data_IF_183873191935
#
_entry.id   IF_183873191935
#
_cell.length_a   1.000
_cell.length_b   1.000
_cell.length_c   1.000
_cell.angle_alpha   90.00
_cell.angle_beta   90.00
_cell.angle_gamma   90.00
#
_symmetry.space_group_name_H-M   'P 1'
#
loop_
_entity.id
_entity.type
_entity.pdbx_description
1 polymer ?
#
# COMPACT_ATOMS: atom_id res chain seq x y z
N UNK A 1 -15.23 17.39 13.04
CA UNK A 1 -15.63 15.94 11.63
C UNK A 1 -16.74 15.40 11.61
N UNK A 2 -18.03 16.25 11.45
CA UNK A 2 -19.03 16.06 11.81
C UNK A 2 -19.76 14.70 11.09
N UNK A 3 -19.51 14.74 9.29
CA UNK A 3 -20.15 13.65 8.87
C UNK A 3 -18.84 12.37 8.76
N UNK A 4 -17.45 12.64 8.64
CA UNK A 4 -16.40 11.93 8.49
C UNK A 4 -16.26 11.37 9.44
N UNK A 5 -15.69 9.53 9.08
CA UNK A 5 -15.69 8.47 10.14
C UNK A 5 -14.36 8.58 10.40
N UNK A 6 -13.36 8.78 9.29
CA UNK A 6 -12.09 8.91 10.15
C UNK A 6 -11.42 9.94 9.21
N UNK A 7 -10.02 10.39 9.41
CA UNK A 7 -9.23 11.56 7.81
C UNK A 7 -9.81 10.72 6.82
N UNK A 8 -9.58 11.59 5.67
CA UNK A 8 -9.33 10.86 4.02
C UNK A 8 -7.37 10.57 4.01
N UNK A 9 -7.78 9.45 3.39
CA UNK A 9 -6.01 9.14 2.85
C UNK A 9 -6.21 9.83 0.92
N UNK A 10 -4.77 10.06 0.61
CA UNK A 10 -4.73 10.38 -0.48
C UNK A 10 -3.48 9.38 -0.70
N UNK A 11 -4.31 8.50 -1.87
CA UNK A 11 -3.42 7.44 -2.09
C UNK A 11 -2.99 7.54 -3.46
N UNK A 12 -1.34 7.50 -4.05
CA UNK A 12 -1.07 7.57 -5.31
C UNK A 12 -1.34 6.47 -6.15
N UNK A 13 -1.61 6.72 -7.11
CA UNK A 13 -1.65 5.66 -7.94
C UNK A 13 -1.67 6.31 -9.93
N UNK A 14 -0.46 5.70 -10.77
CA UNK A 14 -0.75 6.14 -11.74
C UNK A 14 -0.06 7.90 -11.92
N UNK A 15 -0.84 8.87 -12.70
CA UNK A 15 -0.74 9.98 -12.87
C UNK A 15 -1.73 10.72 -11.77
N UNK A 16 -2.62 10.15 -10.71
CA UNK A 16 -3.70 10.46 -9.78
C UNK A 16 -3.36 9.95 -8.82
N UNK A 17 -4.40 11.10 -7.66
CA UNK A 17 -4.30 10.65 -6.49
C UNK A 17 -5.72 9.99 -6.27
N UNK A 18 -5.45 9.01 -5.55
CA UNK A 18 -7.29 8.28 -5.65
C UNK A 18 -7.66 9.22 -3.84
N UNK A 19 -8.53 9.82 -3.83
CA UNK A 19 -8.99 10.26 -2.14
C UNK A 19 -10.00 9.17 -1.80
N UNK A 20 -9.59 8.34 -0.29
CA UNK A 20 -10.35 7.30 -0.07
C UNK A 20 -11.14 8.78 0.70
N UNK A 21 -12.33 8.61 0.79
CA UNK A 21 -13.26 9.61 2.48
C UNK A 21 -14.32 8.29 2.70
N UNK A 22 -14.07 8.31 4.15
CA UNK A 22 -14.80 7.34 4.87
C UNK A 22 -15.91 8.10 5.79
N UNK A 23 -17.51 8.01 5.82
CA UNK A 23 -18.35 8.59 6.75
C UNK A 23 -19.14 7.92 7.49
N UNK A 24 -19.84 8.20 8.50
CA UNK A 24 -20.62 7.40 9.64
C UNK A 24 -22.05 6.65 9.07
N UNK A 25 -22.04 7.44 7.52
CA UNK A 25 -23.32 6.96 6.93
C UNK A 25 -23.56 7.24 5.78
N UNK A 26 -24.24 6.26 4.73
CA UNK A 26 -24.46 6.25 3.21
C UNK A 26 -24.64 7.60 2.81
N UNK A 27 -24.24 8.10 1.60
CA UNK A 27 -24.39 9.41 0.90
C UNK A 27 -23.60 9.07 -0.52
N UNK A 28 -23.49 10.47 -1.01
CA UNK A 28 -23.20 10.90 -1.93
C UNK A 28 -21.89 12.07 -1.66
N UNK A 29 -20.88 11.21 -2.18
CA UNK A 29 -19.74 11.98 -1.89
C UNK A 29 -18.87 13.12 -3.40
N UNK A 30 -18.32 13.85 -2.76
CA UNK A 30 -17.53 14.71 -4.18
C UNK A 30 -16.36 15.24 -3.67
N UNK A 31 -15.38 15.59 -4.73
CA UNK A 31 -14.31 16.17 -4.18
C UNK A 31 -14.32 17.72 -4.98
N UNK A 32 -13.45 18.63 -4.29
CA UNK A 32 -13.96 20.06 -5.16
C UNK A 32 -11.90 20.35 -5.33
N UNK A 33 -11.93 20.34 -5.52
CA UNK A 33 -10.04 21.23 -6.51
C UNK A 33 -9.97 22.28 -7.06
N UNK A 34 -10.13 23.28 -6.45
CA UNK A 34 -9.80 24.58 -7.54
C UNK A 34 -10.89 25.08 -8.54
N UNK A 35 -12.35 24.72 -7.75
CA UNK A 35 -13.38 24.67 -8.42
C UNK A 35 -13.67 24.06 -9.39
N UNK A 36 -13.10 22.92 -9.99
CA UNK A 36 -13.24 21.50 -10.37
C UNK A 36 -13.69 20.37 -9.42
N UNK A 37 -15.01 19.78 -9.85
CA UNK A 37 -15.89 18.81 -8.92
C UNK A 37 -15.34 17.38 -9.92
N UNK A 38 -14.93 16.28 -8.91
CA UNK A 38 -14.99 15.22 -9.35
C UNK A 38 -15.49 14.00 -8.14
N UNK A 39 -16.19 12.93 -8.63
CA UNK A 39 -16.42 11.86 -7.92
C UNK A 39 -16.18 10.56 -8.21
N UNK A 40 -16.57 9.53 -7.78
CA UNK A 40 -16.58 8.12 -7.58
C UNK A 40 -17.36 8.06 -8.59
N UNK A 41 -17.25 6.97 -9.42
CA UNK A 41 -18.54 6.91 -10.70
C UNK A 41 -18.80 4.88 -10.84
N UNK A 42 -19.46 4.36 -11.24
CA UNK A 42 -19.80 3.06 -11.37
C UNK A 42 -20.58 3.43 -12.47
N UNK A 43 -20.57 2.89 -14.14
CA UNK A 43 -20.74 2.70 -15.02
C UNK A 43 -22.02 3.93 -15.45
N UNK A 44 -21.21 5.26 -15.29
CA UNK A 44 -22.34 6.55 -14.72
C UNK A 44 -22.84 6.62 -13.76
N UNK A 45 -23.38 5.59 -12.60
CA UNK A 45 -23.93 6.09 -11.65
C UNK A 45 -23.21 6.42 -10.59
N UNK A 46 -23.73 7.57 -9.97
CA UNK A 46 -22.65 7.93 -8.68
C UNK A 46 -23.49 7.42 -7.76
N UNK A 47 -22.70 6.58 -7.02
CA UNK A 47 -22.74 5.88 -5.53
C UNK A 47 -22.92 6.99 -4.47
N UNK A 48 -24.68 6.41 -4.15
CA UNK A 48 -25.35 6.66 -2.73
C UNK A 48 -25.43 5.81 -1.65
N UNK A 49 -25.18 4.70 -1.69
CA UNK A 49 -25.59 3.72 -1.22
C UNK A 49 -24.51 2.89 -0.52
N UNK A 50 -23.47 3.72 -0.33
CA UNK A 50 -22.04 3.54 0.50
C UNK A 50 -21.89 4.57 1.42
N UNK A 51 -20.86 3.84 2.39
CA UNK A 51 -20.46 5.12 3.35
C UNK A 51 -19.35 5.18 3.56
N UNK A 52 -18.57 5.46 2.03
CA UNK A 52 -17.24 5.45 1.53
C UNK A 52 -17.16 5.60 0.11
N UNK A 53 -16.08 6.50 -0.32
CA UNK A 53 -15.72 6.80 -1.61
C UNK A 53 -14.51 6.69 -1.87
N UNK A 54 -13.89 6.52 -3.12
CA UNK A 54 -12.44 6.81 -4.00
C UNK A 54 -12.93 7.38 -4.76
N UNK A 55 -12.29 8.50 -4.70
CA UNK A 55 -12.63 10.12 -5.90
C UNK A 55 -11.33 9.94 -6.80
N UNK A 56 -10.88 9.74 -7.87
CA UNK A 56 -9.74 10.13 -8.57
C UNK A 56 -9.31 11.49 -9.17
N UNK A 57 -8.50 12.23 -8.51
CA UNK A 57 -8.22 13.48 -8.97
C UNK A 57 -6.77 13.70 -9.64
N UNK A 58 -6.73 14.39 -11.26
CA UNK A 58 -5.10 14.32 -11.16
C UNK A 58 -3.95 15.32 -10.72
N UNK A 59 -2.83 14.76 -10.53
CA UNK A 59 -2.02 14.73 -9.47
C UNK A 59 -0.85 16.29 -10.19
N UNK A 60 -1.59 16.85 -10.74
CA UNK A 60 -1.06 18.19 -11.68
C UNK A 60 -2.49 19.70 -11.10
N UNK A 61 -3.58 18.46 -10.84
CA UNK A 61 -4.62 19.45 -10.15
C UNK A 61 -4.51 19.90 -8.92
N UNK A 62 -4.44 18.61 -7.93
CA UNK A 62 -3.99 18.75 -6.79
C UNK A 62 -3.16 19.33 -6.10
N UNK A 63 -1.87 19.21 -6.44
CA UNK A 63 0.18 19.40 -6.77
C UNK A 63 -0.61 20.92 -6.53
N UNK A 64 -1.17 21.55 -7.34
CA UNK A 64 -1.20 22.98 -7.77
C UNK A 64 -1.72 23.89 -6.52
N UNK A 65 -2.90 23.25 -6.20
CA UNK A 65 -4.31 23.68 -5.59
C UNK A 65 -3.55 23.43 -4.18
N UNK A 66 -3.10 22.63 -3.72
CA UNK A 66 -2.47 22.14 -2.17
C UNK A 66 -3.45 22.51 -1.45
N UNK A 67 -4.75 21.86 -1.56
CA UNK A 67 -5.84 21.92 -1.06
C UNK A 67 -6.98 21.19 -1.62
N UNK A 68 -7.67 20.06 -0.56
CA UNK A 68 -8.78 20.21 -1.28
C UNK A 68 -10.16 19.67 -0.51
N UNK A 69 -11.51 20.25 -1.41
CA UNK A 69 -12.89 19.84 0.12
C UNK A 69 -13.85 18.75 -0.40
N UNK A 70 -13.75 17.84 0.24
CA UNK A 70 -14.67 16.83 0.74
C UNK A 70 -15.93 17.41 0.63
N UNK A 71 -16.99 17.15 -0.03
CA UNK A 71 -18.66 17.09 0.00
C UNK A 71 -19.10 16.15 -0.14
N UNK A 72 -20.28 16.12 0.97
CA UNK A 72 -21.11 14.63 0.88
C UNK A 72 -22.36 15.05 1.46
N UNK A 73 -23.33 14.29 1.04
CA UNK A 73 -24.91 14.64 1.17
C UNK A 73 -25.19 12.88 2.04
N UNK A 74 -26.06 13.05 3.22
CA UNK A 74 -26.42 11.86 3.56
C UNK A 74 -27.54 11.03 2.22
N UNK A 75 -27.56 10.16 2.39
CA UNK A 75 -28.76 9.49 1.54
C UNK A 75 -29.77 9.08 2.59
N UNK A 76 -30.69 9.71 2.44
CA UNK A 76 -32.01 9.38 3.27
C UNK A 76 -32.84 8.22 2.28
N UNK A 77 -32.97 8.22 1.27
CA UNK A 77 -33.71 7.53 0.83
C UNK A 77 -33.24 7.35 -1.12
N UNK A 78 -33.33 6.11 -1.23
CA UNK A 78 -32.83 6.02 -2.82
C UNK A 78 -34.02 5.15 -3.51
N UNK A 79 -34.28 5.75 -4.87
CA UNK A 79 -35.31 5.75 -5.26
C UNK A 79 -34.92 5.46 -7.14
N UNK A 80 -35.63 4.51 -7.78
CA UNK A 80 -35.41 4.27 -9.21
C UNK A 80 -35.34 5.53 -9.80
N UNK A 81 -35.61 6.67 -9.86
CA UNK A 81 -35.66 8.06 -10.57
C UNK A 81 -34.49 8.91 -9.55
N UNK A 82 -34.86 8.97 -8.56
CA UNK A 82 -34.27 10.03 -7.68
C UNK A 82 -33.22 9.61 -6.15
N UNK A 83 -32.37 9.98 -5.88
CA UNK A 83 -32.35 9.95 -4.05
C UNK A 83 -32.63 11.21 -3.42
N UNK A 84 -33.57 11.15 -2.33
CA UNK A 84 -33.69 11.87 -1.31
C UNK A 84 -32.25 11.58 -0.57
N UNK A 85 -32.17 13.32 -0.69
CA UNK A 85 -30.46 13.46 0.07
C UNK A 85 -30.38 14.47 0.86
N UNK A 86 -29.82 14.43 2.40
CA UNK A 86 -29.93 15.62 3.20
C UNK A 86 -28.85 16.53 2.77
N UNK A 87 -28.80 17.30 3.89
CA UNK A 87 -28.14 18.68 3.52
C UNK A 87 -26.87 18.63 2.72
N UNK A 88 -26.30 19.84 2.38
CA UNK A 88 -24.71 19.44 1.61
C UNK A 88 -23.76 19.71 3.32
N UNK A 89 -22.81 19.00 3.51
CA UNK A 89 -21.74 18.76 4.67
C UNK A 89 -20.54 19.16 3.88
N UNK A 90 -19.48 19.90 4.01
CA UNK A 90 -18.40 20.26 3.29
C UNK A 90 -17.05 19.70 4.33
N UNK A 91 -16.06 19.81 3.79
CA UNK A 91 -14.65 19.96 4.92
C UNK A 91 -13.37 20.44 3.85
N UNK A 92 -12.52 21.39 4.29
CA UNK A 92 -11.57 21.39 3.64
C UNK A 92 -10.28 20.55 4.11
N UNK A 93 -9.26 20.33 3.44
CA UNK A 93 -8.05 19.49 4.06
C UNK A 93 -6.76 20.22 2.99
N UNK A 94 -5.91 20.73 3.91
CA UNK A 94 -4.64 21.11 3.16
C UNK A 94 -3.73 19.60 2.48
N UNK A 95 -3.54 20.15 1.15
CA UNK A 95 -2.23 19.00 0.63
C UNK A 95 -0.91 19.49 0.61
N UNK A 96 -0.14 18.43 0.93
CA UNK A 96 1.38 18.86 0.92
C UNK A 96 1.69 17.68 -0.13
N UNK A 97 2.14 18.21 -1.53
CA UNK A 97 2.68 17.56 -2.83
C UNK A 97 4.31 17.42 -2.70
N UNK A 98 4.75 16.55 -3.38
CA UNK A 98 6.59 16.30 -3.59
C UNK A 98 7.06 17.52 -4.21
N UNK A 99 7.40 18.83 -3.71
CA UNK A 99 7.96 19.86 -5.11
C UNK A 99 9.78 19.34 -4.67
N UNK A 100 9.76 18.31 -3.64
CA UNK A 100 11.52 18.29 -3.74
C UNK A 100 12.47 17.60 -5.13
N UNK A 101 13.15 17.67 -5.18
CA UNK A 101 13.92 17.08 -6.12
C UNK A 101 15.07 16.32 -5.21
N UNK A 102 15.54 16.75 -4.57
CA UNK A 102 16.51 15.67 -3.26
C UNK A 102 15.94 15.78 -1.63
N UNK A 103 16.63 15.17 -0.73
CA UNK A 103 15.65 14.94 0.41
C UNK A 103 14.31 14.77 0.62
N UNK A 104 14.14 13.88 -0.02
CA UNK A 104 12.51 13.48 -0.32
C UNK A 104 12.44 12.44 0.83
N UNK A 105 11.69 12.79 1.70
CA UNK A 105 11.66 11.47 3.10
C UNK A 105 10.55 10.63 2.79
N UNK A 106 10.84 9.82 2.92
CA UNK A 106 9.19 8.35 2.36
C UNK A 106 9.85 7.65 4.08
N UNK A 107 8.80 7.20 4.74
CA UNK A 107 8.54 6.58 5.93
C UNK A 107 7.45 5.28 5.68
N UNK A 108 8.37 4.34 5.69
CA UNK A 108 7.91 2.66 5.17
C UNK A 108 7.28 2.17 6.37
N UNK A 109 5.81 1.54 6.25
CA UNK A 109 5.71 0.54 7.48
C UNK A 109 5.22 -0.33 7.05
N UNK A 110 4.96 -1.57 7.67
CA UNK A 110 4.47 -2.90 7.31
C UNK A 110 4.07 -3.64 8.53
N UNK A 111 3.51 -5.09 8.25
CA UNK A 111 3.49 -5.66 9.31
C UNK A 111 2.86 -4.95 10.87
N UNK A 112 1.68 -4.07 10.71
CA UNK A 112 1.16 -3.63 11.48
C UNK A 112 -0.17 -4.41 12.27
N UNK A 113 -0.69 -5.30 11.77
CA UNK A 113 -1.13 -6.62 12.90
C UNK A 113 -2.19 -5.58 13.57
N UNK A 114 -2.91 -4.72 13.11
CA UNK A 114 -3.69 -3.98 14.14
C UNK A 114 -2.93 -3.41 15.31
N UNK A 115 -1.92 -3.02 15.47
CA UNK A 115 -0.88 -2.85 16.27
C UNK A 115 -0.88 -0.99 16.14
N UNK A 116 -1.87 -0.50 15.56
CA UNK A 116 -1.95 0.80 15.06
C UNK A 116 -0.95 1.42 16.01
N UNK A 117 -1.25 1.90 17.58
CA UNK A 117 -0.80 2.69 18.31
C UNK A 117 0.54 2.69 18.12
N UNK A 118 1.06 1.44 18.19
CA UNK A 118 2.99 1.41 18.37
C UNK A 118 3.73 1.71 16.70
N UNK A 119 2.57 1.88 15.62
CA UNK A 119 2.87 2.08 14.20
C UNK A 119 2.84 3.65 14.14
N UNK A 120 1.70 4.15 14.62
CA UNK A 120 1.41 5.24 14.87
C UNK A 120 2.96 6.54 15.48
N UNK A 121 3.20 5.71 16.92
CA UNK A 121 4.42 6.27 17.20
C UNK A 121 5.69 6.24 16.42
N UNK A 122 5.71 5.04 15.43
CA UNK A 122 6.87 5.07 14.43
C UNK A 122 6.55 5.93 13.63
N UNK A 123 5.68 6.14 12.73
CA UNK A 123 5.78 6.95 11.55
C UNK A 123 5.68 8.16 11.64
N UNK A 124 5.89 8.76 13.08
CA UNK A 124 6.05 10.68 13.40
C UNK A 124 7.80 10.49 13.21
N UNK A 125 8.71 9.68 12.61
CA UNK A 125 9.97 9.87 13.24
C UNK A 125 10.53 11.44 12.28
N UNK A 126 10.04 11.33 10.71
CA UNK A 126 10.14 13.08 10.45
C UNK A 126 9.45 14.00 10.78
N UNK A 127 8.08 13.63 11.17
CA UNK A 127 7.35 14.56 11.65
C UNK A 127 6.74 14.79 10.17
N UNK A 128 6.64 16.74 10.40
CA UNK A 128 5.94 17.31 9.23
C UNK A 128 6.99 17.30 8.16
N UNK A 129 8.12 17.09 7.89
CA UNK A 129 9.19 16.98 6.99
C UNK A 129 9.04 15.70 6.04
N UNK A 130 7.89 14.71 6.91
CA UNK A 130 7.80 12.98 5.81
C UNK A 130 6.82 13.87 4.26
N UNK A 131 7.41 13.24 3.41
CA UNK A 131 6.88 13.72 2.06
C UNK A 131 5.99 12.70 1.89
N UNK A 132 6.20 11.00 1.51
CA UNK A 132 5.91 10.17 1.60
C UNK A 132 5.40 9.31 2.17
N UNK A 133 4.08 8.53 3.13
CA UNK A 133 4.31 7.19 3.49
C UNK A 133 3.78 5.78 2.50
N UNK A 134 4.25 5.01 2.76
CA UNK A 134 4.51 3.72 2.41
C UNK A 134 4.33 2.70 3.31
N UNK A 135 2.69 2.22 2.99
CA UNK A 135 2.14 1.14 4.09
C UNK A 135 2.07 0.01 3.29
N UNK A 136 2.59 -1.22 3.41
CA UNK A 136 3.15 -1.94 2.37
C UNK A 136 2.45 -3.14 3.59
N UNK A 137 1.44 -3.57 3.71
CA UNK A 137 0.72 -4.74 3.70
C UNK A 137 0.41 -5.62 5.20
N UNK A 138 0.05 -6.33 5.29
CA UNK A 138 -0.14 -7.32 7.01
C UNK A 138 -0.62 -6.17 7.87
N UNK A 139 -1.46 -5.05 7.67
CA UNK A 139 -2.16 -4.59 8.00
C UNK A 139 -3.24 -4.99 9.07
N UNK A 140 -4.05 -6.08 8.71
CA UNK A 140 -4.75 -7.06 9.03
C UNK A 140 -5.94 -8.05 8.24
N UNK A 141 -5.89 -9.39 8.86
CA UNK A 141 -7.35 -9.75 8.62
C UNK A 141 -8.18 -9.13 8.20
N UNK A 142 -9.22 -8.99 7.42
CA UNK A 142 -10.41 -8.55 7.20
C UNK A 142 -11.81 -9.28 7.28
N UNK A 143 -12.42 -9.45 8.78
CA UNK A 143 -13.81 -10.79 9.02
C UNK A 143 -14.40 -9.24 9.05
N UNK A 144 -14.67 -8.13 8.91
CA UNK A 144 -15.69 -7.21 9.11
C UNK A 144 -15.56 -5.94 8.64
N UNK A 145 -16.71 -5.05 8.11
CA UNK A 145 -16.38 -3.71 7.60
C UNK A 145 -15.41 -2.87 8.76
N UNK A 146 -15.89 -3.31 9.73
CA UNK A 146 -15.61 -2.22 11.05
C UNK A 146 -13.57 -2.72 10.89
N UNK A 147 -13.29 -3.82 10.45
CA UNK A 147 -11.88 -4.20 10.16
C UNK A 147 -11.61 -3.06 9.29
N UNK A 148 -11.69 -2.95 8.40
CA UNK A 148 -11.61 -2.25 6.80
C UNK A 148 -11.73 -0.57 7.39
N UNK A 149 -12.70 -0.12 8.54
CA UNK A 149 -12.39 0.79 8.79
C UNK A 149 -11.60 1.19 9.59
N UNK A 150 -11.17 0.82 10.46
CA UNK A 150 -9.74 0.85 10.90
C UNK A 150 -8.47 1.09 10.70
N UNK A 151 -8.29 0.10 9.40
CA UNK A 151 -6.74 0.33 8.59
C UNK A 151 -7.14 1.70 8.01
N UNK A 152 -8.75 2.36 7.37
CA UNK A 152 -8.75 4.00 6.86
C UNK A 152 -8.42 4.50 7.86
N UNK A 153 -8.40 4.42 9.45
CA UNK A 153 -8.77 5.22 10.08
C UNK A 153 -6.63 5.36 10.56
N UNK A 154 -6.12 4.53 10.60
CA UNK A 154 -4.66 4.10 11.14
C UNK A 154 -3.90 4.83 9.87
N UNK A 155 -4.24 4.22 8.16
CA UNK A 155 -3.93 5.58 7.09
C UNK A 155 -4.13 6.96 7.47
N UNK A 156 -5.71 7.53 7.60
CA UNK A 156 -5.63 8.59 7.69
C UNK A 156 -5.13 9.81 8.71
N UNK A 157 -5.40 8.79 10.28
CA UNK A 157 -4.27 8.83 11.15
C UNK A 157 -2.95 9.64 10.78
N UNK A 158 -2.20 8.87 10.12
CA UNK A 158 -0.87 8.82 10.02
C UNK A 158 -0.13 10.03 8.91
N UNK A 159 -1.57 9.84 7.92
CA UNK A 159 -1.20 10.72 6.66
C UNK A 159 -1.57 12.33 6.70
N UNK A 160 -2.81 12.35 8.10
CA UNK A 160 -3.01 13.25 7.89
C UNK A 160 -4.73 14.35 6.95
N UNK A 161 -4.65 13.27 5.67
CA UNK A 161 -5.27 13.46 4.46
C UNK A 161 -4.53 14.44 3.94
N UNK A 162 -2.97 15.12 4.20
CA UNK A 162 -2.42 15.94 3.72
C UNK A 162 -1.09 15.41 3.07
N UNK A 163 -0.82 14.50 3.63
CA UNK A 163 0.50 13.85 3.10
C UNK A 163 0.45 12.35 2.32
N UNK A 164 0.59 12.53 0.71
CA UNK A 164 0.48 11.16 -0.05
C UNK A 164 0.94 10.23 0.44
N UNK A 165 0.31 8.65 0.29
CA UNK A 165 0.33 7.28 0.64
C UNK A 165 0.33 6.18 -0.58
N UNK A 166 1.25 5.54 -0.76
CA UNK A 166 1.27 4.25 -1.26
C UNK A 166 1.17 3.13 -0.50
N UNK A 167 -0.30 2.49 -0.63
CA UNK A 167 -0.65 1.70 -0.02
C UNK A 167 -0.69 0.28 -1.12
N UNK A 168 0.14 -0.96 -0.31
CA UNK A 168 0.40 -2.43 -0.99
C UNK A 168 -0.20 -3.50 -0.20
N UNK A 169 -0.84 -4.23 -0.71
CA UNK A 169 -1.36 -5.39 -0.21
C UNK A 169 -0.15 -6.30 0.36
N UNK A 170 -0.93 -7.00 1.80
CA UNK A 170 0.17 -8.10 2.18
C UNK A 170 -0.30 -9.20 2.38
N UNK A 171 0.36 -10.56 2.43
CA UNK A 171 -0.40 -11.85 2.57
C UNK A 171 -1.42 -12.22 3.58
N UNK A 172 -1.82 -11.39 4.32
CA UNK A 172 -2.62 -11.48 5.99
C UNK A 172 -4.20 -10.67 5.41
N UNK A 173 -3.70 -9.56 4.71
CA UNK A 173 -4.78 -8.66 3.99
C UNK A 173 -5.53 -9.28 2.76
N UNK A 174 -5.32 -10.47 2.44
CA UNK A 174 -6.03 -11.50 1.49
C UNK A 174 -6.68 -12.68 2.33
N UNK A 175 -6.73 -12.31 3.94
CA UNK A 175 -7.23 -13.18 4.50
C UNK A 175 -8.91 -12.64 5.04
N UNK A 176 -9.47 -13.52 5.78
CA UNK A 176 -10.87 -13.36 6.09
C UNK A 176 -11.82 -13.01 5.33
N UNK A 177 -13.41 -12.96 5.88
CA UNK A 177 -14.85 -13.03 5.02
C UNK A 177 -14.50 -12.18 4.03
N UNK A 178 -14.13 -10.98 4.50
CA UNK A 178 -13.85 -9.83 3.32
C UNK A 178 -13.19 -9.02 2.54
N UNK A 179 -12.37 -10.48 2.39
CA UNK A 179 -11.18 -9.72 1.43
C UNK A 179 -11.64 -9.12 0.22
N UNK A 180 -12.10 -10.14 -0.32
CA UNK A 180 -12.48 -9.56 -2.11
C UNK A 180 -12.63 -7.97 -1.90
N UNK A 181 -13.18 -7.56 -0.69
CA UNK A 181 -13.58 -6.15 -0.95
C UNK A 181 -12.77 -5.36 -0.75
N UNK A 182 -11.46 -5.62 -0.68
CA UNK A 182 -10.01 -4.78 -0.50
C UNK A 182 -10.32 -3.65 -1.28
N UNK A 183 -10.64 -3.82 -3.02
CA UNK A 183 -10.63 -2.95 -3.83
C UNK A 183 -11.47 -1.57 -4.04
N UNK A 184 -12.90 -1.83 -3.01
CA UNK A 184 -13.23 -1.24 -2.23
C UNK A 184 -12.60 -0.18 -1.43
N UNK A 185 -11.98 -0.48 -0.83
CA UNK A 185 -10.86 0.54 0.16
C UNK A 185 -10.17 1.26 -0.39
N UNK A 186 -9.29 0.35 -1.35
CA UNK A 186 -7.86 0.29 -1.10
C UNK A 186 -7.26 0.72 -2.68
N UNK A 187 -6.25 1.18 -3.03
CA UNK A 187 -5.47 1.44 -4.46
C UNK A 187 -5.94 -0.05 -4.93
N UNK A 188 -6.31 0.41 -6.52
CA UNK A 188 -6.43 -0.52 -7.71
C UNK A 188 -6.47 -0.10 -8.85
N UNK A 189 -6.16 -0.50 -9.92
CA UNK A 189 -6.25 -0.39 -11.24
C UNK A 189 -7.41 -1.48 -12.08
N UNK A 190 -8.21 -0.65 -12.02
CA UNK A 190 -9.54 -1.42 -12.00
C UNK A 190 -9.80 -2.70 -10.85
N UNK A 191 -9.30 -4.07 -11.31
CA UNK A 191 -9.09 -4.97 -9.88
C UNK A 191 -7.73 -5.64 -9.90
N UNK A 192 -7.03 -4.95 -10.28
CA UNK A 192 -5.25 -5.31 -10.10
C UNK A 192 -5.27 -4.16 -8.73
N UNK A 193 -4.46 -5.10 -7.91
CA UNK A 193 -4.04 -4.68 -6.85
C UNK A 193 -2.41 -4.03 -6.66
N UNK A 194 -1.94 -4.37 -8.12
CA UNK A 194 -0.38 -3.79 -8.72
C UNK A 194 -0.91 -2.60 -9.28
N UNK A 195 0.25 -1.91 -9.61
CA UNK A 195 0.03 -0.73 -10.54
C UNK A 195 1.40 -0.34 -10.27
N UNK A 196 1.67 0.95 -11.56
CA UNK A 196 3.03 1.90 -11.12
C UNK A 196 2.22 3.36 -10.66
N UNK A 197 3.11 4.11 -10.42
CA UNK A 197 2.57 5.74 -9.64
C UNK A 197 3.72 6.22 -10.33
N UNK A 198 3.55 7.78 -10.07
CA UNK A 198 4.21 8.63 -10.45
C UNK A 198 4.20 9.76 -8.81
N UNK A 199 4.79 9.90 -8.37
CA UNK A 199 4.72 11.19 -7.27
C UNK A 199 6.18 11.81 -6.98
N UNK A 200 6.05 13.42 -7.51
CA UNK A 200 7.07 14.40 -7.91
C UNK A 200 8.33 13.94 -8.77
N UNK A 201 9.57 13.61 -8.72
CA UNK A 201 10.19 12.86 -9.40
C UNK A 201 10.47 12.05 -9.14
N UNK A 202 10.12 11.09 -8.57
CA UNK A 202 9.91 9.45 -8.33
C UNK A 202 8.92 9.02 -9.35
N UNK A 203 9.36 7.27 -9.36
CA UNK A 203 8.54 6.89 -10.05
C UNK A 203 8.77 5.34 -8.90
N UNK A 204 7.28 5.02 -8.90
CA UNK A 204 6.69 3.66 -8.29
C UNK A 204 6.17 2.42 -8.77
N UNK A 205 6.58 0.87 -8.35
CA UNK A 205 6.04 -0.07 -8.50
C UNK A 205 5.47 -0.67 -7.55
N UNK A 206 4.17 -0.69 -7.25
CA UNK A 206 3.50 -1.71 -6.18
C UNK A 206 3.06 -2.83 -6.75
N UNK A 207 3.46 -4.18 -6.28
CA UNK A 207 3.67 -5.22 -6.54
C UNK A 207 2.89 -5.77 -5.55
N UNK A 208 1.85 -6.70 -5.89
CA UNK A 208 1.31 -7.48 -4.99
C UNK A 208 1.20 -8.88 -4.89
N UNK A 209 2.22 -9.50 -3.81
CA UNK A 209 2.34 -11.11 -3.47
C UNK A 209 1.30 -12.15 -3.39
N UNK A 210 0.02 -11.27 -3.10
CA UNK A 210 -0.88 -12.23 -3.05
C UNK A 210 -0.66 -13.38 -1.76
N UNK A 211 -1.73 -14.08 -1.66
CA UNK A 211 -0.77 -15.79 -0.34
C UNK A 211 0.54 -15.65 -0.32
N UNK A 212 0.73 -16.26 0.57
CA UNK A 212 2.23 -16.58 1.04
C UNK A 212 2.80 -18.05 0.81
N UNK A 213 1.24 -18.74 0.42
CA UNK A 213 1.42 -20.32 0.04
C UNK A 213 0.94 -20.54 -1.09
N UNK A 214 1.20 -21.78 -1.44
CA UNK A 214 0.58 -22.62 -2.27
C UNK A 214 -1.09 -22.67 -2.88
N UNK A 215 -1.73 -22.32 -4.04
CA UNK A 215 -3.02 -22.49 -4.20
C UNK A 215 -3.67 -23.53 -3.63
N UNK A 216 -2.96 -24.73 -3.76
CA UNK A 216 -3.31 -26.30 -3.35
C UNK A 216 -2.45 -26.55 -2.84
N UNK A 217 -2.63 -26.36 -0.92
CA UNK A 217 -1.79 -26.44 -0.04
C UNK A 217 -1.75 -28.26 0.61
N UNK A 218 -2.88 -28.72 0.22
CA UNK A 218 -3.27 -30.35 -0.07
C UNK A 218 -2.20 -30.97 -0.52
N UNK A 219 -1.32 -30.65 -0.86
CA UNK A 219 -0.22 -31.01 -1.96
C UNK A 219 1.00 -31.48 -1.52
N UNK A 220 0.98 -30.53 -0.67
CA UNK A 220 2.90 -29.86 -0.40
C UNK A 220 2.33 -30.25 1.45
N UNK A 221 1.63 -31.08 2.35
CA UNK A 221 1.57 -31.43 3.53
C UNK A 221 1.35 -30.41 4.95
N UNK A 222 0.70 -29.04 3.70
CA UNK A 222 0.23 -28.24 4.49
C UNK A 222 -0.71 -27.76 5.69
N UNK A 223 -1.39 -29.15 5.63
CA UNK A 223 -2.56 -29.54 6.73
C UNK A 223 -1.62 -30.40 7.74
N UNK A 224 -0.49 -30.60 7.97
CA UNK A 224 0.16 -30.44 9.04
C UNK A 224 0.36 -29.23 10.34
N UNK A 225 0.70 -28.21 9.02
CA UNK A 225 1.27 -27.22 9.88
C UNK A 225 0.29 -26.07 9.91
N UNK A 226 -1.37 -26.08 9.35
CA UNK A 226 -2.29 -25.14 9.65
C UNK A 226 -3.61 -26.13 10.94
N UNK A 227 -3.33 -27.25 11.23
CA UNK A 227 -4.33 -28.50 11.46
C UNK A 227 -4.97 -28.64 10.37
N UNK A 228 -5.64 -30.35 10.38
CA UNK A 228 -6.26 -31.14 9.74
C UNK A 228 -7.67 -30.79 9.69
N UNK A 229 -8.17 -29.61 10.38
CA UNK A 229 -9.42 -29.11 10.39
C UNK A 229 -10.02 -28.05 9.31
N UNK A 230 -8.85 -27.73 8.70
CA UNK A 230 -9.20 -26.37 8.16
C UNK A 230 -8.32 -26.15 6.61
N UNK A 231 -8.38 -27.54 5.84
CA UNK A 231 -7.56 -27.45 4.70
C UNK A 231 -8.88 -26.74 3.81
N UNK A 232 -10.10 -26.43 3.94
CA UNK A 232 -10.53 -25.34 2.93
C UNK A 232 -10.21 -24.12 2.66
N UNK A 233 -9.45 -23.55 3.89
CA UNK A 233 -9.16 -21.81 4.12
C UNK A 233 -7.98 -21.83 2.76
N UNK A 234 -7.74 -22.74 2.85
CA UNK A 234 -6.52 -22.34 1.36
C UNK A 234 -7.07 -22.66 0.39
N UNK A 235 -7.03 -24.33 0.86
CA UNK A 235 -7.39 -25.46 -0.64
C UNK A 235 -8.28 -24.78 -1.35
N UNK A 236 -8.53 -24.70 -3.13
CA UNK A 236 -9.17 -24.40 -3.63
C UNK A 236 -9.81 -23.07 -4.11
N UNK A 237 -9.30 -22.32 -2.81
CA UNK A 237 -10.23 -20.34 -2.51
C UNK A 237 -9.32 -19.47 -2.96
N UNK A 238 -8.12 -19.76 -3.24
CA UNK A 238 -6.98 -19.11 -3.90
C UNK A 238 -6.61 -18.97 -5.51
N UNK A 239 -6.29 -18.05 -6.40
CA UNK A 239 -5.92 -18.27 -7.68
C UNK A 239 -4.37 -17.65 -7.66
N UNK A 240 -3.94 -17.59 -6.37
CA UNK A 240 -2.73 -16.11 -6.72
C UNK A 240 -1.35 -15.98 -7.50
N UNK A 241 -1.47 -18.10 -7.81
CA UNK A 241 -0.40 -18.06 -8.66
C UNK A 241 -0.70 -17.67 -10.25
N UNK A 242 -1.50 -17.92 -10.54
CA UNK A 242 -2.00 -16.99 -11.85
C UNK A 242 -2.08 -15.69 -11.84
N UNK A 243 -2.69 -15.14 -10.34
CA UNK A 243 -2.75 -13.76 -10.50
C UNK A 243 -1.16 -13.18 -10.67
N UNK A 244 -0.18 -13.59 -9.45
CA UNK A 244 1.21 -13.10 -10.05
C UNK A 244 1.84 -13.32 -11.17
N UNK A 245 1.35 -14.32 -12.01
CA UNK A 245 1.70 -14.69 -13.89
C UNK A 245 1.07 -13.37 -14.50
N UNK A 246 -0.15 -13.03 -14.24
CA UNK A 246 -0.76 -11.45 -14.76
C UNK A 246 0.04 -10.36 -14.58
N UNK A 247 0.92 -10.38 -13.31
CA UNK A 247 1.65 -9.19 -12.58
C UNK A 247 2.75 -9.20 -13.56
N UNK A 248 3.29 -10.53 -13.76
CA UNK A 248 4.56 -10.69 -14.29
C UNK A 248 4.14 -10.01 -16.03
N UNK A 249 3.19 -10.02 -16.38
CA UNK A 249 3.31 -9.38 -17.95
C UNK A 249 2.43 -8.09 -17.45
N UNK A 250 1.70 -7.59 -16.30
CA UNK A 250 1.98 -5.97 -16.18
C UNK A 250 3.66 -5.54 -16.29
N UNK A 251 4.39 -6.47 -14.87
CA UNK A 251 6.08 -6.01 -15.21
C UNK A 251 6.94 -5.39 -16.73
N UNK A 252 6.58 -6.98 -17.43
CA UNK A 252 6.71 -6.52 -18.80
C UNK A 252 6.35 -5.68 -19.75
N UNK A 253 4.93 -5.30 -19.06
CA UNK A 253 5.04 -4.00 -20.43
C UNK A 253 5.26 -2.57 -19.54
N UNK A 254 5.48 -2.72 -18.80
CA UNK A 254 6.27 -0.91 -18.44
C UNK A 254 7.44 -1.07 -18.81
N UNK A 255 7.38 0.52 -19.05
CA UNK A 255 8.62 1.12 -19.89
C UNK A 255 9.51 1.75 -18.84
N UNK A 256 11.32 1.77 -19.00
CA UNK A 256 12.08 2.19 -18.14
C UNK A 256 11.62 3.72 -17.96
N UNK A 257 11.96 4.65 -16.46
CA UNK A 257 11.64 5.91 -16.70
C UNK A 257 13.12 6.53 -15.70
N UNK A 258 13.18 7.66 -16.85
CA UNK A 258 14.25 8.49 -16.40
C UNK A 258 14.34 8.62 -14.75
N UNK A 259 13.12 8.49 -14.46
CA UNK A 259 13.24 8.76 -12.90
C UNK A 259 13.43 7.75 -11.81
N UNK A 260 14.21 8.46 -10.74
CA UNK A 260 14.12 7.13 -9.94
C UNK A 260 13.41 6.46 -9.39
N UNK A 261 13.29 5.16 -9.81
CA UNK A 261 12.54 4.05 -9.79
C UNK A 261 12.59 3.44 -8.50
N UNK A 262 11.38 3.10 -7.67
CA UNK A 262 11.47 2.21 -6.48
C UNK A 262 10.00 1.21 -7.04
N UNK A 263 10.50 -0.24 -5.86
CA UNK A 263 9.63 -0.82 -6.66
C UNK A 263 8.98 -0.99 -4.77
N UNK A 264 7.79 -1.77 -4.50
CA UNK A 264 7.06 -1.60 -3.18
C UNK A 264 6.77 -3.06 -3.43
N UNK A 265 6.69 -4.26 -2.41
CA UNK A 265 5.89 -5.35 -2.71
C UNK A 265 6.00 -5.74 -1.22
N UNK A 266 5.23 -6.58 -0.33
CA UNK A 266 5.02 -6.80 1.07
C UNK A 266 6.10 -8.32 0.94
N UNK A 267 6.10 -9.19 0.23
CA UNK A 267 6.98 -10.13 0.44
C UNK A 267 8.02 -9.60 -1.05
N UNK A 268 9.43 -9.90 -0.38
CA UNK A 268 10.82 -9.42 -0.83
C UNK A 268 10.85 -10.72 -2.07
N UNK A 269 10.56 -10.59 -3.46
CA UNK A 269 10.89 -11.57 -4.74
C UNK A 269 12.78 -12.00 -4.15
N UNK A 270 13.18 -11.13 -3.74
CA UNK A 270 14.63 -12.34 -3.48
C UNK A 270 14.80 -12.56 -2.35
N UNK A 271 13.47 -12.73 -1.26
CA UNK A 271 13.81 -13.52 -0.40
C UNK A 271 13.04 -14.43 0.04
N UNK A 272 11.91 -15.25 -1.23
CA UNK A 272 11.56 -15.92 -1.25
C UNK A 272 12.27 -17.16 -2.15
N UNK A 273 11.17 -18.19 -2.20
CA UNK A 273 11.59 -19.19 -2.89
C UNK A 273 12.27 -20.16 -1.66
N UNK A 274 11.42 -21.10 -1.01
CA UNK A 274 11.59 -21.95 0.44
C UNK A 274 11.98 -23.85 -0.83
N UNK A 275 12.56 -24.26 0.50
CA UNK A 275 12.11 -26.01 -0.51
C UNK A 275 11.12 -26.48 -1.00
N UNK A 276 10.66 -26.98 -1.71
CA UNK A 276 9.81 -27.74 -2.42
C UNK A 276 8.81 -28.13 -1.28
N UNK A 277 9.54 -28.49 -0.60
CA UNK A 277 8.69 -29.52 0.73
C UNK A 277 7.79 -28.37 1.74
N UNK A 278 8.05 -26.79 1.63
CA UNK A 278 7.77 -26.10 2.36
C UNK A 278 6.70 -25.49 2.36
N UNK A 279 5.54 -25.41 3.07
CA UNK A 279 4.25 -24.50 2.46
C UNK A 279 4.32 -22.78 2.12
N UNK A 280 5.25 -22.20 2.74
CA UNK A 280 5.90 -21.02 2.38
C UNK A 280 6.56 -20.87 1.05
N UNK A 281 6.57 -22.12 -0.05
CA UNK A 281 7.39 -22.08 -1.27
C UNK A 281 6.25 -21.05 -1.96
N UNK A 282 6.73 -19.91 -2.59
CA UNK A 282 6.20 -18.87 -3.71
C UNK A 282 7.03 -19.98 -4.61
N UNK A 283 6.46 -19.93 -5.94
CA UNK A 283 6.91 -20.36 -7.21
C UNK A 283 8.31 -19.51 -7.91
N UNK A 284 9.06 -20.20 -7.24
CA UNK A 284 10.46 -19.69 -7.53
C UNK A 284 10.66 -18.86 -9.63
N UNK A 285 10.03 -19.27 -9.82
CA UNK A 285 9.88 -19.26 -11.53
C UNK A 285 9.54 -17.67 -11.83
N UNK A 286 8.41 -17.43 -11.20
CA UNK A 286 8.06 -16.17 -11.05
C UNK A 286 8.80 -15.25 -10.94
N UNK A 287 8.79 -15.37 -9.20
CA UNK A 287 10.07 -14.12 -8.70
C UNK A 287 11.13 -13.96 -9.19
N UNK A 288 11.71 -14.85 -10.04
CA UNK A 288 12.89 -15.19 -10.94
C UNK A 288 12.78 -14.42 -11.96
N UNK A 289 11.77 -14.06 -13.22
CA UNK A 289 11.46 -13.26 -13.67
C UNK A 289 11.26 -12.11 -12.98
N UNK A 290 10.22 -11.75 -11.87
CA UNK A 290 10.11 -10.21 -11.58
C UNK A 290 11.24 -9.81 -11.22
N UNK A 291 12.42 -10.36 -10.51
CA UNK A 291 13.68 -10.13 -10.59
C UNK A 291 14.42 -9.49 -11.93
N UNK A 292 13.88 -9.93 -12.60
CA UNK A 292 14.68 -9.65 -13.86
C UNK A 292 13.91 -9.11 -14.67
N UNK A 293 12.92 -8.13 -14.42
CA UNK A 293 11.69 -7.32 -14.93
C UNK A 293 12.06 -5.96 -14.50
N UNK A 294 12.03 -6.15 -12.61
CA UNK A 294 12.67 -5.24 -12.01
C UNK A 294 14.48 -4.38 -12.41
N UNK A 295 15.04 -5.24 -12.89
CA UNK A 295 16.41 -4.75 -13.16
C UNK A 295 16.15 -4.79 -14.56
N UNK A 296 15.70 -4.87 -15.46
CA UNK A 296 15.05 -4.13 -16.72
C UNK A 296 14.38 -2.94 -16.73
N UNK A 297 13.98 -2.47 -15.02
CA UNK A 297 13.16 -1.09 -15.34
C UNK A 297 13.87 -0.45 -14.36
N UNK A 298 15.55 -0.72 -14.10
CA UNK A 298 16.29 0.03 -13.16
C UNK A 298 15.65 0.49 -11.59
N UNK A 299 14.99 -0.37 -11.09
CA UNK A 299 14.74 -0.11 -10.06
C UNK A 299 15.97 -0.10 -8.79
N UNK A 300 16.16 0.41 -8.14
CA UNK A 300 16.89 0.77 -7.51
C UNK A 300 16.80 0.86 -6.10
N UNK A 301 15.62 0.56 -5.41
CA UNK A 301 15.58 0.07 -4.38
C UNK A 301 13.77 -0.81 -4.47
N UNK A 302 13.76 -1.88 -3.15
CA UNK A 302 12.32 -2.22 -3.33
C UNK A 302 12.30 -1.74 -1.46
N UNK A 303 11.03 -1.54 -0.92
CA UNK A 303 10.77 -1.74 0.09
C UNK A 303 9.87 -3.04 0.59
N UNK A 304 9.98 -3.32 1.81
CA UNK A 304 9.38 -4.82 1.53
C UNK A 304 9.10 -5.19 3.64
N UNK A 305 8.10 -5.82 3.77
CA UNK A 305 7.80 -6.81 5.08
C UNK A 305 8.12 -8.03 4.73
N UNK A 306 6.86 -8.47 5.77
CA UNK A 306 6.91 -10.09 5.76
C UNK A 306 7.76 -10.70 6.83
N UNK A 307 8.85 -10.71 6.36
CA UNK A 307 9.84 -11.13 7.39
C UNK A 307 9.79 -10.90 8.89
N UNK A 308 9.01 -10.04 9.60
CA UNK A 308 9.17 -9.71 10.82
C UNK A 308 10.80 -9.59 11.48
N UNK A 309 11.26 -8.51 10.31
CA UNK A 309 12.87 -8.71 10.69
C UNK A 309 13.13 -7.07 10.01
N UNK A 310 13.59 -6.18 10.58
CA UNK A 310 14.00 -5.02 9.52
C UNK A 310 15.93 -4.64 9.59
N UNK A 311 16.41 -5.30 8.24
CA UNK A 311 17.17 -5.12 8.04
C UNK A 311 17.58 -4.59 5.87
N UNK A 312 18.76 -4.61 5.32
CA UNK A 312 18.58 -4.28 4.29
C UNK A 312 19.47 -5.34 3.59
N UNK A 313 19.21 -5.67 1.96
CA UNK A 313 20.04 -6.65 1.27
C UNK A 313 20.78 -5.52 0.35
N UNK A 314 21.91 -5.89 0.04
CA UNK A 314 23.22 -5.40 -1.15
C UNK A 314 22.41 -5.98 -2.36
N UNK A 315 22.65 -5.39 -3.19
CA UNK A 315 22.47 -6.01 -4.90
C UNK A 315 22.99 -7.22 -4.85
N UNK A 316 22.12 -8.33 -5.26
CA UNK A 316 23.06 -9.47 -4.96
C UNK A 316 23.87 -10.17 -3.96
N UNK A 317 22.84 -9.39 -2.80
CA UNK A 317 23.56 -9.98 -1.00
C UNK A 317 23.49 -11.57 -1.22
N UNK A 318 24.35 -12.34 -0.76
CA UNK A 318 24.71 -13.51 -0.33
C UNK A 318 23.18 -14.50 0.29
N UNK A 319 22.88 -12.93 0.99
CA UNK A 319 21.88 -13.82 1.95
C UNK A 319 20.59 -14.16 1.22
N UNK A 320 20.22 -13.51 0.16
CA UNK A 320 18.86 -13.78 -1.02
C UNK A 320 19.41 -14.67 -1.40
N UNK A 321 17.76 -15.24 -1.52
CA UNK A 321 17.71 -16.54 -2.03
C UNK A 321 17.78 -16.70 -3.91
N UNK A 322 16.85 -15.57 -4.43
CA UNK A 322 17.35 -14.87 -5.83
C UNK A 322 18.04 -13.81 -6.07
N UNK A 323 18.84 -14.40 -7.17
CA UNK A 323 19.60 -13.05 -7.34
C UNK A 323 18.83 -12.00 -7.76
N UNK A 324 19.16 -10.65 -7.75
CA UNK A 324 18.93 -9.10 -8.14
C UNK A 324 19.46 -7.85 -7.68
N UNK A 325 19.00 -6.98 -8.62
CA UNK A 325 20.01 -5.98 -9.06
C UNK A 325 19.40 -4.73 -8.43
N UNK A 326 18.74 -4.83 -7.08
CA UNK A 326 18.27 -3.10 -6.40
C UNK A 326 18.45 -4.00 -5.02
N UNK A 327 18.46 -2.84 -4.06
CA UNK A 327 18.58 -2.63 -2.57
C UNK A 327 17.32 -2.78 -2.02
N UNK A 328 17.62 -4.22 -1.42
CA UNK A 328 15.73 -4.67 -0.72
C UNK A 328 16.05 -3.99 0.77
N UNK A 329 14.71 -2.98 1.05
CA UNK A 329 14.88 -2.56 2.22
C UNK A 329 13.96 -3.32 2.73
N UNK A 330 13.98 -4.42 3.72
CA UNK A 330 13.12 -5.15 4.72
C UNK A 330 12.31 -4.17 6.35
N UNK A 331 11.33 -3.02 5.87
CA UNK A 331 12.04 -2.03 6.80
C UNK A 331 10.88 -1.87 8.23
N UNK A 332 9.98 -3.02 8.21
CA UNK A 332 9.23 -3.07 9.17
C UNK A 332 9.04 -4.36 10.08
N UNK A 333 8.74 -4.02 11.25
CA UNK A 333 8.74 -5.47 11.84
C UNK A 333 7.99 -5.28 13.49
N UNK A 334 7.18 -5.97 13.94
CA UNK A 334 6.50 -6.04 14.88
C UNK A 334 7.82 -6.94 16.43
N UNK A 335 8.00 -6.12 17.14
CA UNK A 335 8.89 -7.30 18.48
C UNK A 335 8.50 -7.48 19.87
N UNK A 336 7.73 -8.19 19.93
CA UNK A 336 6.88 -8.37 21.12
C UNK A 336 5.89 -7.67 20.97
N UNK A 337 5.29 -7.36 22.27
CA UNK A 337 4.08 -6.49 22.52
C UNK A 337 4.42 -4.83 22.49
N UNK A 338 5.69 -4.52 22.70
CA UNK A 338 5.72 -3.27 23.31
C UNK A 338 6.73 -2.50 22.02
N UNK A 339 7.54 -3.01 20.99
CA UNK A 339 8.32 -2.47 20.12
C UNK A 339 7.67 -2.62 18.70
N UNK A 340 7.59 -1.73 18.03
CA UNK A 340 7.57 -1.66 16.68
C UNK A 340 8.24 -0.78 15.92
N UNK A 341 9.30 -1.24 15.03
CA UNK A 341 10.40 -0.67 13.70
C UNK A 341 9.41 -0.27 12.69
N UNK A 342 10.33 0.70 11.71
CA UNK A 342 10.00 0.99 10.60
C UNK A 342 11.08 1.70 10.03
N UNK A 343 10.97 1.75 8.66
CA UNK A 343 11.95 2.58 7.87
C UNK A 343 11.81 4.03 7.34
N UNK A 344 12.31 4.89 8.17
CA UNK A 344 12.89 5.94 7.28
C UNK A 344 13.42 6.16 6.49
N UNK A 345 13.48 6.67 5.36
CA UNK A 345 14.20 6.57 3.83
C UNK A 345 14.38 8.33 3.73
N UNK A 346 15.72 8.48 3.41
CA UNK A 346 15.76 9.68 2.90
C UNK A 346 16.56 9.68 1.18
N UNK A 347 15.59 10.06 0.26
CA UNK A 347 16.23 10.37 -1.13
C UNK A 347 17.27 11.27 -1.32
N UNK A 348 17.88 10.72 -2.36
CA UNK A 348 19.16 12.07 -2.74
C UNK A 348 19.51 11.70 -4.26
N UNK A 349 20.21 12.14 -5.33
CA UNK A 349 20.35 12.01 -6.46
C UNK A 349 21.34 10.94 -6.30
N UNK A 350 22.43 10.52 -5.83
CA UNK A 350 23.56 9.93 -5.42
C UNK A 350 23.45 8.40 -4.19
N UNK A 351 22.59 8.80 -4.03
CA UNK A 351 22.30 7.79 -2.44
C UNK A 351 20.88 7.90 -2.03
N UNK A 352 20.58 7.17 -1.33
CA UNK A 352 19.83 6.54 -0.51
C UNK A 352 20.32 6.50 1.24
N UNK A 353 19.50 7.10 2.16
CA UNK A 353 19.93 6.83 3.56
C UNK A 353 18.76 6.58 3.94
N UNK A 354 19.05 5.14 4.65
CA UNK A 354 18.33 4.19 5.45
C UNK A 354 17.96 4.36 6.89
N UNK A 355 17.46 4.32 7.67
CA UNK A 355 17.23 4.37 8.92
C UNK A 355 15.99 3.74 9.53
N UNK A 356 16.52 2.36 10.10
CA UNK A 356 15.48 1.98 10.84
C UNK A 356 15.61 2.30 12.62
N UNK A 357 14.26 2.43 12.77
CA UNK A 357 13.69 3.43 13.56
C UNK A 357 12.63 2.79 14.31
N UNK A 358 12.69 2.46 15.91
CA UNK A 358 11.71 2.24 16.76
C UNK A 358 10.43 3.05 17.29
N UNK A 359 9.48 2.72 17.75
CA UNK A 359 8.29 3.52 18.19
C UNK A 359 8.85 4.37 18.92
N UNK A 360 9.81 4.96 19.52
CA UNK A 360 10.54 6.14 20.14
C UNK A 360 10.88 6.90 19.69
N UNK A 361 11.20 6.61 18.19
CA UNK A 361 11.60 7.18 17.41
C UNK A 361 13.12 7.21 17.31
N UNK A 362 13.74 6.53 17.68
CA UNK A 362 15.16 6.72 17.24
C UNK A 362 15.95 5.25 16.96
N UNK A 363 16.71 5.86 16.05
CA UNK A 363 17.52 4.98 15.15
C UNK A 363 18.35 3.70 15.76
N UNK A 364 17.96 2.73 15.16
CA UNK A 364 18.60 1.26 15.84
C UNK A 364 19.77 1.57 15.04
N UNK A 365 19.06 1.36 13.27
CA UNK A 365 20.27 1.06 12.39
C UNK A 365 20.44 1.85 11.41
N UNK A 366 21.14 2.14 10.86
CA UNK A 366 21.41 2.95 9.31
C UNK A 366 22.60 2.74 8.27
N UNK A 367 21.83 2.91 7.09
CA UNK A 367 22.56 2.41 5.88
C UNK A 367 22.78 4.05 4.87
N UNK A 368 23.67 3.53 4.44
CA UNK A 368 24.13 4.42 3.15
C UNK A 368 24.01 3.79 1.94
N UNK A 369 22.98 3.74 1.20
CA UNK A 369 23.39 3.15 0.03
C UNK A 369 23.95 4.26 -1.63
N UNK A 370 24.21 3.25 -2.13
CA UNK A 370 24.78 3.95 -3.33
C UNK A 370 23.99 3.91 -4.51
N UNK A 371 23.77 4.92 -5.45
CA UNK A 371 22.71 4.72 -6.52
C UNK A 371 23.62 4.28 -8.26
N UNK A 372 24.69 4.77 -7.60
CA UNK A 372 25.83 5.07 -9.04
C UNK A 372 26.98 4.24 -8.45
N UNK A 373 26.51 2.33 -8.06
CA UNK A 373 28.12 2.30 -7.40
C UNK A 373 27.95 0.93 -8.57
#
# INVERSE_FOLDING_TARGET
>A
MEFLRCLPSVFVIGNEYEILVTAKENGLFSVTVDGKVFYEENAGCLPSEKSHAKIRVPQAVLDKAKKYTIRYRKTIDRKAYYSKLGDMQAQEFAFKPIEKEENIHIYHVADVHYRFDLAKKTVGFFGDDTDLFVVNGDIGEVETEENYFEVCQFVGDISGGKIPVVFVRGNHDTRGKLAEKFTDYFPCEGKNTYYEFEVGNLKGIALDCGEDKYDNHLEYGAMEYFHADSPEVYGGVNAFEKFRRKETEFLKGLEKSEKLTFAVSHICPAQTAQTPDSPFAIEKEVYTEWNKELARLNVAFMLAGHMHKAYVLEKNDKRSLLPHEYYAIVGSACFGDDEFWGAGITVNKDKILVQLTDSKKQVCESFKLLLHA
#
